data_IF_749873615008
#
_entry.id   IF_749873615008
#
_cell.length_a   1.000
_cell.length_b   1.000
_cell.length_c   1.000
_cell.angle_alpha   90.00
_cell.angle_beta   90.00
_cell.angle_gamma   90.00
#
_symmetry.space_group_name_H-M   'P 1'
#
loop_
_entity.id
_entity.type
_entity.pdbx_description
1 polymer ?
#
# COMPACT_ATOMS: atom_id res chain seq x y z
N UNK A 1 10.52 -9.30 16.43
CA UNK A 1 10.12 -8.97 15.41
C UNK A 1 8.77 -9.51 14.48
N UNK A 2 7.87 -8.81 13.57
CA UNK A 2 6.62 -9.31 13.80
C UNK A 2 6.43 -8.44 12.01
N UNK A 3 6.88 -8.79 11.29
CA UNK A 3 6.65 -8.66 10.00
C UNK A 3 5.52 -8.42 9.11
N UNK A 4 4.76 -7.49 8.80
CA UNK A 4 3.46 -7.15 8.58
C UNK A 4 3.20 -8.10 7.24
N UNK A 5 2.22 -9.06 7.62
CA UNK A 5 2.07 -10.37 6.23
C UNK A 5 0.71 -9.47 5.82
N UNK A 6 0.38 -9.02 4.53
CA UNK A 6 -1.21 -9.51 3.85
C UNK A 6 -1.35 -10.20 3.23
N UNK A 7 -2.62 -10.77 3.48
CA UNK A 7 -2.92 -12.12 2.81
C UNK A 7 -4.55 -11.40 2.00
N UNK A 8 -4.11 -11.50 0.60
CA UNK A 8 -5.25 -11.32 0.23
C UNK A 8 -6.08 -12.72 -0.54
N UNK A 9 -7.07 -12.75 -0.21
CA UNK A 9 -8.44 -13.74 -0.46
C UNK A 9 -8.85 -13.33 -2.10
N UNK A 10 -9.11 -15.02 -2.28
CA UNK A 10 -8.87 -15.87 -3.73
C UNK A 10 -10.04 -15.52 -4.49
N UNK A 11 -10.18 -15.17 -5.82
CA UNK A 11 -10.96 -15.12 -6.53
C UNK A 11 -10.24 -15.74 -8.17
N UNK A 12 -8.97 -15.81 -8.10
CA UNK A 12 -8.61 -17.21 -10.21
C UNK A 12 -7.35 -17.42 -9.89
N UNK A 13 -7.15 -18.37 -10.80
CA UNK A 13 -5.91 -19.66 -10.69
C UNK A 13 -4.84 -18.56 -11.12
N UNK A 14 -4.94 -17.47 -11.74
CA UNK A 14 -3.95 -16.54 -12.64
C UNK A 14 -3.06 -15.98 -11.25
N UNK A 15 -3.37 -15.80 -10.52
CA UNK A 15 -3.28 -15.19 -9.19
C UNK A 15 -2.04 -15.69 -8.25
N UNK A 16 -1.84 -16.91 -8.81
CA UNK A 16 -0.99 -18.01 -7.77
C UNK A 16 0.27 -18.01 -8.61
N UNK A 17 0.35 -17.73 -9.91
CA UNK A 17 2.01 -17.80 -10.28
C UNK A 17 2.15 -16.64 -10.58
N UNK A 18 1.43 -15.57 -10.34
CA UNK A 18 2.09 -14.11 -10.57
C UNK A 18 2.39 -13.72 -9.10
N UNK A 19 1.75 -14.09 -8.15
CA UNK A 19 1.86 -14.15 -7.12
C UNK A 19 2.69 -13.54 -6.31
N UNK A 20 4.11 -14.03 -6.87
CA UNK A 20 5.72 -13.67 -6.14
C UNK A 20 6.22 -12.26 -6.84
N UNK A 21 5.90 -12.21 -7.63
CA UNK A 21 6.06 -10.82 -8.61
C UNK A 21 5.02 -9.58 -8.47
N UNK A 22 4.06 -10.19 -8.17
CA UNK A 22 3.08 -9.31 -8.18
C UNK A 22 3.04 -8.38 -6.50
N UNK A 23 3.41 -9.62 -5.54
CA UNK A 23 3.56 -8.85 -3.82
C UNK A 23 4.69 -8.43 -3.92
N UNK A 24 5.72 -8.61 -4.96
CA UNK A 24 7.21 -7.39 -4.72
C UNK A 24 7.11 -6.23 -5.40
N UNK A 25 5.94 -6.48 -6.94
CA UNK A 25 5.87 -5.01 -7.48
C UNK A 25 4.78 -4.04 -6.19
N UNK A 26 3.10 -4.69 -5.67
CA UNK A 26 2.84 -4.08 -4.48
C UNK A 26 3.64 -3.63 -3.25
N UNK A 27 4.48 -4.46 -2.79
CA UNK A 27 5.34 -3.76 -1.71
C UNK A 27 6.02 -2.87 -2.02
N UNK A 28 6.81 -2.61 -3.57
CA UNK A 28 7.74 -1.88 -4.52
C UNK A 28 6.95 -0.84 -4.21
N UNK A 29 5.78 -0.64 -4.81
CA UNK A 29 4.86 0.34 -5.16
C UNK A 29 4.04 1.35 -3.84
N UNK A 30 3.60 0.65 -2.70
CA UNK A 30 3.50 0.99 -1.49
C UNK A 30 4.70 1.27 -0.68
N UNK A 31 5.99 0.92 -0.88
CA UNK A 31 7.11 1.57 -0.15
C UNK A 31 7.39 2.67 -0.31
N UNK A 32 7.42 2.52 -1.97
CA UNK A 32 7.57 3.95 -2.76
C UNK A 32 6.70 5.16 -2.24
N UNK A 33 5.51 4.85 -1.99
CA UNK A 33 4.22 5.87 -1.96
C UNK A 33 4.40 6.21 -0.48
N UNK A 34 5.07 5.24 0.07
CA UNK A 34 4.85 5.42 1.75
C UNK A 34 6.47 6.85 2.12
N UNK A 35 7.19 6.34 1.49
CA UNK A 35 8.28 7.21 1.39
C UNK A 35 8.04 8.76 0.41
N UNK A 36 7.26 8.96 -0.45
CA UNK A 36 6.47 10.06 -1.12
C UNK A 36 5.86 10.84 0.20
N UNK A 37 4.93 10.19 0.40
CA UNK A 37 3.88 10.43 1.54
C UNK A 37 4.48 11.29 2.87
N UNK A 38 5.55 10.60 2.93
CA UNK A 38 6.50 11.07 4.18
C UNK A 38 7.33 12.19 3.99
N UNK A 39 8.28 12.18 2.98
CA UNK A 39 8.75 13.51 2.80
C UNK A 39 7.43 14.72 2.27
N UNK A 40 6.47 14.05 1.71
CA UNK A 40 5.46 15.05 1.82
C UNK A 40 4.78 16.11 2.68
N UNK A 41 4.38 14.91 3.79
CA UNK A 41 4.03 14.80 5.30
C UNK A 41 4.30 16.07 6.00
N UNK A 42 3.06 16.87 5.77
CA UNK A 42 3.02 18.39 6.17
C UNK A 42 2.09 18.88 7.41
N UNK A 43 1.18 17.75 7.94
CA UNK A 43 0.80 17.21 8.95
C UNK A 43 -0.74 17.30 8.95
N UNK A 44 -0.80 16.09 7.71
CA UNK A 44 -2.22 16.48 7.40
C UNK A 44 -2.96 15.28 8.05
N UNK A 45 -4.24 14.95 8.99
CA UNK A 45 -4.88 14.14 9.20
C UNK A 45 -4.58 12.56 8.56
N UNK A 46 -4.88 11.59 9.03
CA UNK A 46 -4.71 10.39 8.80
C UNK A 46 -5.34 9.90 7.42
N UNK A 47 -6.44 10.18 7.11
CA UNK A 47 -7.32 10.23 6.13
C UNK A 47 -6.95 10.55 5.02
N UNK A 48 -6.61 12.07 5.00
CA UNK A 48 -5.72 12.22 3.86
C UNK A 48 -4.73 12.09 3.70
N UNK A 49 -3.41 11.34 4.46
CA UNK A 49 -2.60 10.58 4.61
C UNK A 49 -2.60 9.18 3.65
N UNK A 50 -4.03 8.46 4.16
CA UNK A 50 -4.34 7.32 3.57
C UNK A 50 -5.06 7.20 2.37
N UNK A 51 -5.84 8.18 2.03
CA UNK A 51 -6.05 8.71 0.58
C UNK A 51 -4.97 9.07 -0.46
N UNK A 52 -3.99 9.66 -0.02
CA UNK A 52 -2.76 10.08 -0.91
C UNK A 52 -1.61 8.60 -1.01
N UNK A 53 -1.90 7.68 -0.01
CA UNK A 53 -0.89 6.43 0.03
C UNK A 53 -1.90 5.47 -1.09
N UNK A 54 -3.04 5.55 -1.19
CA UNK A 54 -3.70 4.48 -1.75
C UNK A 54 -3.30 5.51 -3.32
N UNK A 55 -4.08 6.99 -3.67
CA UNK A 55 -3.48 7.58 -4.93
C UNK A 55 -2.15 7.28 -5.84
N UNK A 56 -1.44 7.58 -4.48
CA UNK A 56 0.45 7.02 -5.13
C UNK A 56 0.71 5.11 -5.01
N UNK A 57 -0.16 4.74 -4.71
CA UNK A 57 0.46 3.46 -4.60
C UNK A 57 -0.20 2.95 -6.02
N UNK A 58 -1.76 3.35 -6.47
CA UNK A 58 -2.55 3.03 -7.61
C UNK A 58 -1.51 3.62 -8.60
N UNK A 59 -0.90 4.85 -8.63
CA UNK A 59 0.06 5.64 -9.22
C UNK A 59 1.00 4.43 -9.83
N UNK A 60 1.22 3.71 -9.14
CA UNK A 60 2.57 3.21 -9.19
C UNK A 60 2.40 1.98 -9.23
N UNK A 61 0.90 1.42 -9.44
CA UNK A 61 0.45 0.08 -10.41
C UNK A 61 0.31 0.10 -11.75
N UNK A 62 0.38 -1.20 -12.15
CA UNK A 62 0.29 -1.02 -13.99
C UNK A 62 -1.30 -1.14 -14.19
N UNK A 63 -2.35 -0.28 -14.76
CA UNK A 63 -3.56 0.12 -15.22
C UNK A 63 -4.45 -1.36 -14.63
N UNK A 64 -3.73 -2.52 -15.38
CA UNK A 64 -4.77 -3.90 -15.15
C UNK A 64 -4.51 -4.24 -13.88
N UNK A 65 -3.54 -3.84 -13.06
CA UNK A 65 -3.48 -4.19 -11.61
C UNK A 65 -4.55 -3.51 -10.78
N UNK A 66 -4.21 -1.78 -11.06
CA UNK A 66 -4.86 -1.11 -10.58
C UNK A 66 -6.27 -1.31 -10.69
N UNK A 67 -6.87 -1.44 -11.54
CA UNK A 67 -8.35 -1.50 -11.89
C UNK A 67 -9.00 -2.97 -10.99
N UNK A 68 -7.71 -3.92 -10.05
CA UNK A 68 -7.94 -5.10 -9.76
C UNK A 68 -7.56 -4.83 -8.37
N UNK A 69 -7.53 -3.64 -8.00
CA UNK A 69 -6.26 -3.48 -6.15
C UNK A 69 -7.69 -2.86 -5.55
N UNK A 70 -7.79 -3.74 -4.82
CA UNK A 70 -8.86 -3.64 -3.66
C UNK A 70 -7.63 -3.71 -2.21
N UNK A 71 -6.61 -2.98 -1.99
CA UNK A 71 -6.12 -2.74 -0.89
C UNK A 71 -7.12 -3.32 0.48
N UNK A 72 -6.27 -3.92 1.67
CA UNK A 72 -7.05 -3.83 2.83
C UNK A 72 -6.71 -2.33 3.92
N UNK A 73 -8.08 -1.46 3.39
CA UNK A 73 -8.05 -0.86 4.09
C UNK A 73 -7.29 -0.14 5.53
N UNK A 74 -7.77 -1.21 6.18
CA UNK A 74 -7.55 -1.15 7.90
C UNK A 74 -5.66 -1.21 7.32
N UNK A 75 -5.10 -1.95 7.03
CA UNK A 75 -3.53 -1.96 6.74
C UNK A 75 -3.20 0.00 6.42
N UNK A 76 -3.83 0.12 4.89
CA UNK A 76 -3.70 1.44 4.56
C UNK A 76 -3.58 2.65 5.65
N UNK A 77 -4.51 2.54 6.51
CA UNK A 77 -4.75 3.43 7.83
C UNK A 77 -3.72 3.25 8.75
N UNK A 78 -3.31 1.72 9.03
CA UNK A 78 -2.45 1.68 10.13
C UNK A 78 -1.03 2.25 9.65
N UNK A 79 -0.50 2.13 8.14
CA UNK A 79 0.10 2.25 7.99
C UNK A 79 0.30 4.79 7.81
N UNK A 80 -0.64 4.79 7.56
CA UNK A 80 -0.67 6.71 7.73
C UNK A 80 -0.70 6.80 9.17
N UNK A 81 -1.58 6.06 10.19
CA UNK A 81 -1.34 6.64 10.90
C UNK A 81 0.04 6.43 11.52
N UNK A 82 1.02 5.91 11.25
CA UNK A 82 2.35 5.47 11.51
C UNK A 82 3.37 6.75 11.33
N UNK A 83 3.00 6.75 10.05
CA UNK A 83 3.63 8.29 9.15
C UNK A 83 3.30 9.57 9.82
N UNK A 84 1.69 9.29 10.77
CA UNK A 84 1.06 10.52 10.95
C UNK A 84 2.00 10.94 12.26
N UNK A 85 2.35 9.57 12.79
CA UNK A 85 3.02 9.18 14.58
C UNK A 85 4.54 9.55 14.25
N UNK A 86 5.31 9.24 13.29
CA UNK A 86 6.32 9.55 13.02
C UNK A 86 7.00 8.34 13.58
N UNK A 87 6.52 7.11 13.85
CA UNK A 87 6.85 6.15 14.25
C UNK A 87 6.98 4.99 12.63
N UNK A 88 8.78 4.68 12.85
CA UNK A 88 8.89 3.74 11.83
C UNK A 88 8.14 2.48 12.14
N UNK A 89 7.42 2.36 10.38
CA UNK A 89 6.63 1.07 10.23
C UNK A 89 7.84 -0.20 9.54
#
# INVERSE_FOLDING_TARGET
MSEPHVTLEPRDPVQKKLRGPLEEQLTSALQAATDRVRESYAGEPVEQVCQRLLDETRAGLHPDIAAGFQPDMDEFCRVAVAIVRGTDV
#
